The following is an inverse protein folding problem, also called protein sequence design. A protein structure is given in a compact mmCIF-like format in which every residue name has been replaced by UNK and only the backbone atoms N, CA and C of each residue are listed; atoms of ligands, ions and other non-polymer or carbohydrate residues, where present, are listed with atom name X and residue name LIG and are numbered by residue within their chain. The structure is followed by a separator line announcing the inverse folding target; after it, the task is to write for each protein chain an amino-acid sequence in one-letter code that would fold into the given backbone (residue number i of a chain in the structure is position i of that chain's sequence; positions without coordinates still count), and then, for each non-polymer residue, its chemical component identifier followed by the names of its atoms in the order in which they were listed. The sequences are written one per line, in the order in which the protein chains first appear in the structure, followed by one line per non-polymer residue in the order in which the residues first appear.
data_IF_746045431247
#
_entry.id   IF_746045431247
#
_cell.length_a   1.000
_cell.length_b   1.000
_cell.length_c   1.000
_cell.angle_alpha   90.00
_cell.angle_beta   90.00
_cell.angle_gamma   90.00
#
_symmetry.space_group_name_H-M   'P 1'
#
loop_
_entity.id
_entity.type
_entity.pdbx_description
1 polymer ?
#
# COMPACT_ATOMS: atom_id res chain seq x y z
N UNK A 1 -7.96 -18.06 12.20
CA UNK A 1 -7.11 -17.95 11.29
C UNK A 1 -7.26 -16.30 11.31
N UNK A 2 -6.07 -14.91 11.98
CA UNK A 2 -6.21 -13.80 11.65
C UNK A 2 -6.50 -13.74 10.55
N UNK A 3 -7.55 -12.96 9.79
CA UNK A 3 -7.14 -12.32 8.60
C UNK A 3 -6.28 -11.22 8.82
N UNK A 4 -6.22 -10.22 8.04
CA UNK A 4 -4.47 -9.60 7.87
C UNK A 4 -3.62 -8.79 9.08
N UNK A 5 -2.70 -8.92 8.92
CA UNK A 5 -1.47 -8.24 9.69
C UNK A 5 -2.33 -6.76 10.53
N UNK A 6 -2.73 -7.31 11.75
CA UNK A 6 -2.94 -5.82 12.73
C UNK A 6 -1.95 -5.03 12.34
N UNK A 7 -0.72 -5.12 12.60
CA UNK A 7 0.42 -4.13 11.69
C UNK A 7 0.05 -3.42 10.57
N UNK A 8 -0.38 -3.83 9.44
CA UNK A 8 -1.24 -3.35 8.29
C UNK A 8 -2.35 -2.36 9.10
N UNK A 9 -3.17 -2.61 9.44
CA UNK A 9 -4.20 -1.63 10.31
C UNK A 9 -3.55 -0.83 11.13
N UNK A 10 -2.54 -0.97 11.93
CA UNK A 10 -2.30 0.24 12.09
C UNK A 10 -1.25 1.40 11.97
N UNK A 11 -0.35 0.52 10.91
CA UNK A 11 0.23 1.28 9.74
C UNK A 11 -0.96 2.18 8.89
N UNK A 12 -1.68 2.22 8.85
CA UNK A 12 -3.14 2.93 8.26
C UNK A 12 -3.09 4.01 8.90
N UNK A 13 -4.05 3.89 10.61
CA UNK A 13 -3.67 4.60 11.79
C UNK A 13 -2.70 5.74 11.60
N UNK A 14 -1.29 5.24 11.82
CA UNK A 14 -0.18 5.88 12.13
C UNK A 14 0.47 7.01 11.13
N UNK A 15 0.06 6.48 10.06
CA UNK A 15 0.06 7.23 8.63
C UNK A 15 -0.45 8.72 8.40
N UNK A 16 -1.77 8.38 9.12
CA UNK A 16 -2.81 9.46 9.03
C UNK A 16 -2.12 10.69 10.46
N UNK A 17 -1.70 10.45 11.08
CA UNK A 17 -0.91 11.13 11.94
C UNK A 17 0.18 12.41 12.01
N UNK A 18 0.85 11.84 10.92
CA UNK A 18 2.76 12.51 10.68
C UNK A 18 3.09 12.25 9.33
N UNK A 19 2.28 12.61 8.62
CA UNK A 19 2.92 12.73 7.32
C UNK A 19 3.74 13.78 6.99
N UNK A 20 4.78 13.08 6.72
CA UNK A 20 6.00 14.28 6.20
C UNK A 20 5.35 15.23 4.46
N UNK A 21 4.49 15.72 4.36
CA UNK A 21 3.46 16.23 2.97
C UNK A 21 4.29 16.37 2.22
N UNK A 22 6.24 17.03 2.06
CA UNK A 22 6.66 16.72 1.18
C UNK A 22 7.50 15.31 0.06
N UNK A 23 7.29 14.32 0.84
CA UNK A 23 7.86 13.09 0.99
C UNK A 23 6.48 12.28 -0.28
N UNK A 24 5.27 12.72 0.26
CA UNK A 24 4.25 11.76 0.12
C UNK A 24 4.14 12.91 -1.19
N UNK A 25 3.89 13.93 -1.35
CA UNK A 25 4.14 14.94 -2.71
C UNK A 25 4.78 14.31 -3.94
N UNK A 26 6.34 14.11 -3.07
CA UNK A 26 7.29 13.84 -4.46
C UNK A 26 7.75 11.85 -4.81
N UNK A 27 6.86 11.10 -3.62
CA UNK A 27 6.20 10.14 -4.09
C UNK A 27 5.05 9.88 -5.24
N UNK A 28 4.31 10.78 -4.91
CA UNK A 28 3.14 10.29 -6.06
C UNK A 28 3.43 11.69 -7.06
N UNK A 29 4.46 12.62 -7.30
CA UNK A 29 4.76 13.24 -8.60
C UNK A 29 5.70 12.08 -8.92
N UNK A 30 6.10 11.25 -8.81
CA UNK A 30 6.85 10.03 -9.51
C UNK A 30 5.72 9.36 -10.09
N UNK A 31 5.04 9.01 -9.45
CA UNK A 31 3.66 7.44 -9.87
C UNK A 31 3.25 8.68 -11.02
N UNK A 32 2.84 9.71 -10.55
CA UNK A 32 1.76 10.35 -11.90
C UNK A 32 2.82 10.41 -13.04
N UNK A 33 4.18 11.04 -12.83
CA UNK A 33 4.75 10.67 -14.12
C UNK A 33 4.97 9.42 -14.78
N UNK A 34 5.27 8.69 -14.01
CA UNK A 34 5.13 6.60 -14.37
C UNK A 34 4.06 6.57 -15.26
N UNK A 35 2.62 7.06 -14.90
CA UNK A 35 1.86 6.59 -15.11
C UNK A 35 1.22 7.19 -16.62
N UNK A 36 1.54 8.88 -16.57
CA UNK A 36 1.23 9.65 -17.99
C UNK A 36 2.26 8.96 -19.02
N UNK A 37 3.44 8.95 -18.58
CA UNK A 37 4.45 7.87 -19.56
C UNK A 37 3.73 6.46 -20.12
N UNK A 38 3.54 6.05 -19.41
CA UNK A 38 2.97 4.32 -20.06
C UNK A 38 2.00 4.71 -20.68
N UNK A 39 0.95 5.63 -20.10
CA UNK A 39 -0.67 5.24 -20.53
C UNK A 39 -1.20 6.81 -21.43
N UNK A 40 -0.33 7.89 -21.60
CA UNK A 40 -0.28 8.98 -21.54
C UNK A 40 -1.02 9.93 -20.79
N UNK A 41 -1.13 10.90 -21.39
CA UNK A 41 -1.52 12.38 -19.75
C UNK A 41 -3.34 12.78 -19.75
N UNK A 42 -3.45 12.09 -20.67
CA UNK A 42 -4.97 12.14 -20.48
C UNK A 42 -5.68 11.04 -19.32
N UNK A 43 -6.51 11.81 -18.44
CA UNK A 43 -7.14 10.43 -17.30
C UNK A 43 -7.99 9.72 -17.89
N UNK A 44 -8.77 10.66 -18.52
CA UNK A 44 -10.00 10.00 -19.71
C UNK A 44 -9.71 8.56 -19.88
N UNK A 45 -8.24 8.50 -20.47
CA UNK A 45 -7.57 7.52 -21.34
C UNK A 45 -7.14 6.53 -20.62
N UNK A 46 -6.41 7.05 -19.24
CA UNK A 46 -5.39 6.51 -18.17
C UNK A 46 -6.04 6.05 -17.37
N UNK A 47 -6.58 4.84 -16.70
CA UNK A 47 -7.09 4.29 -15.52
C UNK A 47 -6.11 4.55 -14.64
N UNK A 48 -5.07 4.40 -14.40
CA UNK A 48 -3.85 4.56 -13.96
C UNK A 48 -3.17 5.66 -13.17
N UNK A 49 -3.44 6.40 -14.51
CA UNK A 49 -3.65 8.33 -14.55
C UNK A 49 -4.06 8.69 -13.68
N UNK A 50 -5.27 8.17 -14.02
CA UNK A 50 -6.94 8.92 -12.91
C UNK A 50 -6.44 8.73 -11.38
N UNK A 51 -6.32 7.17 -11.19
CA UNK A 51 -6.57 6.63 -10.04
C UNK A 51 -5.38 7.83 -9.03
N UNK A 52 -4.48 7.96 -9.26
CA UNK A 52 -2.78 8.24 -8.88
C UNK A 52 -3.29 10.01 -8.31
N UNK A 53 -4.11 10.52 -9.78
CA UNK A 53 -4.66 11.73 -9.15
C UNK A 53 -5.43 12.17 -8.30
N UNK A 54 -6.51 11.33 -8.05
CA UNK A 54 -7.61 11.18 -7.25
C UNK A 54 -6.81 10.76 -6.16
N UNK A 55 -5.57 10.22 -5.65
CA UNK A 55 -4.75 10.09 -4.25
C UNK A 55 -3.99 11.14 -4.10
N UNK A 56 -3.75 11.66 -4.66
CA UNK A 56 -3.03 13.30 -5.03
C UNK A 56 -3.83 14.44 -4.00
N UNK A 57 -5.04 14.48 -5.09
CA UNK A 57 -6.22 15.28 -4.40
C UNK A 57 -6.50 15.26 -3.11
N UNK A 58 -6.66 13.75 -2.54
CA UNK A 58 -7.30 13.51 -1.45
C UNK A 58 -6.02 13.60 -0.42
N UNK A 59 -5.30 14.04 -0.60
CA UNK A 59 -3.42 14.42 0.55
C UNK A 59 -3.45 16.10 -0.16
N UNK A 60 -4.26 16.73 -0.91
CA UNK A 60 -3.93 18.12 -1.01
C UNK A 60 -2.96 18.35 -1.96
N UNK A 61 -2.38 17.50 -2.51
CA UNK A 61 -1.55 17.95 -3.38
C UNK A 61 -1.41 18.97 -4.34
N UNK A 62 -0.69 20.18 -4.62
CA UNK A 62 -1.41 21.17 -5.31
C UNK A 62 -1.76 20.87 -6.97
N UNK A 63 -2.96 21.47 -7.39
CA UNK A 63 -2.90 21.16 -9.02
C UNK A 63 -2.21 20.98 -9.97
N UNK A 64 -1.02 22.28 -9.60
CA UNK A 64 -0.12 22.74 -10.60
C UNK A 64 0.93 21.22 -10.50
N UNK A 65 1.45 21.07 -9.19
CA UNK A 65 2.00 19.90 -9.16
C UNK A 65 1.88 18.54 -9.69
N UNK A 66 0.18 18.23 -10.00
CA UNK A 66 0.12 17.37 -10.93
C UNK A 66 0.07 17.33 -12.21
N UNK A 67 -0.04 18.99 -12.60
CA UNK A 67 0.10 18.88 -13.54
C UNK A 67 1.45 19.06 -14.47
N UNK A 68 2.28 19.38 -14.31
CA UNK A 68 4.01 19.37 -13.74
C UNK A 68 4.38 18.25 -14.10
N UNK A 69 3.91 16.94 -13.02
CA UNK A 69 4.44 15.62 -12.92
C UNK A 69 3.89 14.76 -14.38
N UNK A 70 2.30 15.00 -14.55
CA UNK A 70 2.19 14.41 -16.16
C UNK A 70 2.68 15.23 -17.17
N UNK A 71 3.43 16.35 -17.57
CA UNK A 71 3.78 17.24 -18.19
C UNK A 71 5.36 16.65 -18.32
N UNK A 72 6.32 15.99 -17.12
CA UNK A 72 7.06 15.55 -17.16
C UNK A 72 6.78 14.16 -17.67
N UNK A 73 6.39 13.29 -17.80
CA UNK A 73 5.78 11.80 -17.86
C UNK A 73 5.34 11.55 -19.75
N UNK A 74 4.95 13.26 -20.02
CA UNK A 74 4.35 13.00 -21.43
C UNK A 74 5.59 13.12 -22.38
N UNK A 75 6.60 14.03 -21.64
CA UNK A 75 7.84 14.81 -21.83
C UNK A 75 8.02 15.93 -22.74
N UNK A 76 6.91 16.75 -22.27
CA UNK A 76 6.47 18.22 -23.18
C UNK A 76 7.56 19.52 -21.80
N UNK A 77 7.85 18.79 -20.87
CA UNK A 77 8.67 19.16 -19.81
C UNK A 77 9.94 18.41 -19.43
N UNK A 78 11.03 19.08 -19.59
CA UNK A 78 12.18 18.06 -19.09
C UNK A 78 12.01 17.63 -17.35
N UNK A 79 12.36 16.13 -17.62
CA UNK A 79 12.49 15.55 -16.51
C UNK A 79 12.98 14.26 -16.21
N UNK A 80 13.43 13.71 -15.43
CA UNK A 80 13.99 12.34 -14.79
C UNK A 80 12.95 11.09 -15.48
N UNK A 81 13.58 10.41 -15.80
CA UNK A 81 12.51 9.21 -16.44
C UNK A 81 12.80 8.12 -14.81
N UNK A 82 11.65 7.75 -14.78
CA UNK A 82 11.90 6.34 -13.37
C UNK A 82 11.09 5.55 -14.00
N UNK A 83 11.79 4.21 -13.10
CA UNK A 83 11.04 3.14 -13.57
C UNK A 83 11.04 2.16 -12.50
N UNK A 84 10.28 1.47 -12.66
CA UNK A 84 9.51 0.62 -11.34
C UNK A 84 10.29 -0.34 -11.45
N UNK A 85 10.64 -0.75 -10.27
CA UNK A 85 11.33 -1.79 -10.15
C UNK A 85 10.82 -2.82 -8.15
N UNK A 86 11.09 -3.83 -8.60
CA UNK A 86 10.48 -4.79 -7.10
C UNK A 86 11.62 -5.54 -6.77
N UNK A 87 11.88 -5.29 -5.33
CA UNK A 87 12.76 -6.21 -4.67
C UNK A 87 12.04 -6.83 -3.71
N UNK A 88 12.65 -8.03 -3.41
CA UNK A 88 12.17 -9.13 -3.03
C UNK A 88 13.30 -9.75 -1.83
N UNK A 89 13.50 -9.97 0.16
CA UNK A 89 13.40 -10.62 0.48
C UNK A 89 12.97 -11.21 1.99
N UNK A 90 13.77 -10.88 2.58
CA UNK A 90 13.50 -11.77 4.09
C UNK A 90 13.71 -10.45 5.10
N UNK A 91 12.78 -10.28 6.04
CA UNK A 91 13.25 -9.87 7.22
C UNK A 91 13.02 -10.87 8.25
N UNK A 92 13.18 -9.98 9.98
CA UNK A 92 13.24 -10.85 10.79
C UNK A 92 12.75 -11.89 11.10
N UNK A 93 12.57 -12.79 11.78
CA UNK A 93 12.31 -13.94 11.81
C UNK A 93 11.86 -14.75 10.68
N UNK A 94 12.24 -14.42 9.49
CA UNK A 94 11.89 -15.03 7.88
C UNK A 94 10.77 -14.55 7.50
N UNK A 95 9.86 -13.44 7.79
CA UNK A 95 8.76 -12.72 7.77
C UNK A 95 9.25 -12.55 5.77
N UNK A 96 8.41 -12.51 5.14
CA UNK A 96 8.65 -12.24 3.70
C UNK A 96 8.95 -10.15 2.96
N UNK A 97 9.36 -10.08 2.33
CA UNK A 97 9.45 -8.46 2.23
C UNK A 97 9.29 -8.31 1.09
N UNK A 98 8.23 -7.44 0.26
CA UNK A 98 8.54 -6.78 -1.03
C UNK A 98 8.08 -5.75 -1.05
N UNK A 99 9.28 -5.09 -2.10
CA UNK A 99 9.56 -3.26 -2.06
C UNK A 99 9.44 -3.04 -3.60
N UNK A 100 8.23 -2.39 -3.46
CA UNK A 100 8.15 -1.63 -4.69
C UNK A 100 8.94 -0.31 -5.05
N UNK A 101 9.34 0.10 -6.04
CA UNK A 101 10.51 1.11 -6.27
C UNK A 101 10.01 1.58 -7.60
N UNK A 102 10.09 3.13 -7.54
CA UNK A 102 9.90 4.01 -9.53
C UNK A 102 11.64 4.81 -9.04
N UNK A 103 12.40 4.54 -9.42
CA UNK A 103 13.73 4.86 -9.45
C UNK A 103 14.67 5.25 -11.04
N UNK A 104 15.72 6.60 -10.81
CA UNK A 104 16.05 6.75 -11.41
C UNK A 104 17.49 6.37 -11.80
N UNK A 105 18.01 5.33 -10.96
CA UNK A 105 19.15 4.57 -10.83
C UNK A 105 19.05 2.88 -10.48
N UNK A 106 18.31 2.03 -10.82
CA UNK A 106 18.51 0.36 -11.10
C UNK A 106 19.43 0.30 -9.49
N UNK A 107 20.63 1.11 -9.53
CA UNK A 107 22.31 0.36 -9.19
C UNK A 107 22.34 0.89 -7.60
N UNK A 108 22.10 2.59 -7.90
CA UNK A 108 22.07 3.04 -6.48
C UNK A 108 21.24 2.36 -5.85
N UNK A 109 19.49 1.97 -6.27
CA UNK A 109 18.38 1.74 -5.23
C UNK A 109 18.71 0.57 -4.82
N UNK A 110 19.13 -0.20 -6.07
CA UNK A 110 19.29 -2.17 -5.26
C UNK A 110 20.38 -1.89 -3.96
N UNK A 111 21.34 -0.92 -4.41
CA UNK A 111 22.80 -0.73 -3.27
C UNK A 111 22.04 -0.34 -2.28
N UNK A 112 21.31 0.84 -1.34
CA UNK A 112 20.68 1.40 -0.48
C UNK A 112 19.64 0.25 -0.16
N UNK A 113 18.72 -0.18 -0.76
CA UNK A 113 17.80 -1.39 -0.11
C UNK A 113 18.45 -2.17 0.49
N UNK A 114 20.10 -2.85 -0.16
CA UNK A 114 20.10 -3.95 0.68
C UNK A 114 21.15 -3.79 1.82
N UNK A 115 21.78 -2.31 1.58
CA UNK A 115 21.74 -1.95 3.12
C UNK A 115 20.97 -1.71 4.01
N UNK A 116 19.95 -1.21 3.73
CA UNK A 116 18.93 -1.10 4.89
C UNK A 116 18.28 -2.30 5.89
N UNK A 117 18.26 -3.70 4.30
CA UNK A 117 17.49 -4.92 4.97
C UNK A 117 18.94 -5.32 5.88
N UNK A 118 20.22 -5.09 5.22
CA UNK A 118 21.29 -5.67 6.21
C UNK A 118 21.34 -5.20 7.68
N UNK A 119 21.39 -4.19 7.56
CA UNK A 119 21.59 -2.88 9.01
C UNK A 119 20.30 -3.33 9.96
N UNK A 120 19.35 -4.01 9.51
CA UNK A 120 17.96 -4.44 10.13
C UNK A 120 17.77 -5.66 10.18
N UNK A 121 18.67 -6.68 10.00
CA UNK A 121 18.49 -7.71 9.75
C UNK A 121 17.69 -8.59 8.87
N UNK A 122 17.78 -7.90 8.04
CA UNK A 122 16.99 -8.72 6.55
C UNK A 122 18.26 -9.01 5.87
N UNK A 123 17.73 -9.29 4.76
CA UNK A 123 18.58 -10.05 3.33
C UNK A 123 17.72 -9.74 2.37
N UNK A 124 18.51 -9.18 1.11
CA UNK A 124 17.93 -9.30 0.02
C UNK A 124 17.91 -10.26 -1.04
N UNK A 125 16.70 -10.64 -1.13
CA UNK A 125 16.96 -12.35 -2.16
C UNK A 125 17.06 -11.92 -3.61
N UNK A 126 16.85 -13.24 -4.27
CA UNK A 126 16.46 -13.42 -5.80
C UNK A 126 15.00 -12.90 -6.03
N UNK A 127 15.20 -12.44 -7.50
CA UNK A 127 13.61 -11.89 -7.96
C UNK A 127 12.75 -13.07 -8.06
N UNK A 128 11.50 -13.06 -7.52
CA UNK A 128 10.67 -14.10 -6.94
C UNK A 128 10.75 -15.26 -6.05
N UNK A 129 11.58 -14.66 -5.09
CA UNK A 129 11.73 -15.73 -4.02
C UNK A 129 10.66 -15.66 -3.16
N UNK A 130 9.94 -14.63 -2.96
CA UNK A 130 8.56 -13.82 -2.44
C UNK A 130 7.55 -13.56 -2.76
N UNK A 131 7.53 -12.69 -4.09
CA UNK A 131 6.75 -12.22 -4.52
C UNK A 131 5.19 -13.31 -4.61
N UNK A 132 5.24 -14.62 -4.89
CA UNK A 132 4.39 -15.70 -4.74
C UNK A 132 3.76 -15.92 -3.76
N UNK A 133 4.07 -15.09 -2.67
CA UNK A 133 3.00 -15.08 -1.09
C UNK A 133 2.04 -14.16 -1.62
N UNK A 134 2.36 -13.12 -2.20
CA UNK A 134 1.04 -11.46 -2.19
C UNK A 134 0.16 -11.96 -3.51
N UNK A 135 -0.93 -11.54 -3.01
CA UNK A 135 -1.96 -11.32 -4.03
C UNK A 135 -2.33 -10.17 -4.47
N UNK A 136 -2.65 -9.38 -5.53
CA UNK A 136 -2.99 -7.73 -5.67
C UNK A 136 -4.38 -8.36 -5.16
N UNK A 137 -5.01 -7.22 -4.60
CA UNK A 137 -6.39 -7.76 -4.05
C UNK A 137 -6.51 -5.97 -3.93
N UNK A 138 -7.83 -5.69 -4.49
CA UNK A 138 -8.86 -4.39 -3.60
C UNK A 138 -9.28 -4.78 -2.39
N UNK A 139 -8.87 -3.92 -1.04
CA UNK A 139 -9.23 -3.54 -0.02
C UNK A 139 -9.64 -2.76 1.04
N UNK A 140 -10.80 -3.15 1.55
CA UNK A 140 -11.84 -1.91 2.03
C UNK A 140 -11.95 -2.41 3.19
N UNK A 141 -11.53 -1.07 4.39
CA UNK A 141 -11.96 -1.19 5.50
C UNK A 141 -13.43 -0.53 5.74
N UNK A 142 -13.91 -0.98 6.66
CA UNK A 142 -15.02 0.02 7.35
C UNK A 142 -15.76 -0.87 8.73
N UNK A 143 -15.64 0.55 9.37
CA UNK A 143 -15.86 0.52 11.05
C UNK A 143 -17.14 -0.37 11.64
N UNK A 144 -16.65 -1.61 11.99
CA UNK A 144 -18.36 -2.23 12.60
C UNK A 144 -19.24 -0.83 13.46
N UNK A 145 -18.91 -0.37 13.78
CA UNK A 145 -19.73 0.71 14.71
C UNK A 145 -20.74 1.75 13.53
N UNK A 146 -20.25 1.84 12.53
CA UNK A 146 -20.58 2.54 11.70
C UNK A 146 -21.91 1.82 10.42
N UNK A 147 -21.87 0.28 9.99
CA UNK A 147 -23.11 -0.43 9.50
C UNK A 147 -22.56 -1.44 10.33
N UNK A 148 -23.82 -2.35 9.64
CA UNK A 148 -24.61 -3.20 9.96
C UNK A 148 -23.56 -4.57 9.46
N UNK A 149 -23.94 -5.42 9.62
CA UNK A 149 -23.03 -7.10 9.19
C UNK A 149 -23.96 -7.24 8.03
N UNK A 150 -25.00 -7.51 8.03
CA UNK A 150 -25.82 -8.36 7.03
C UNK A 150 -26.10 -7.61 5.64
N UNK A 151 -25.96 -5.90 6.15
CA UNK A 151 -26.24 -4.81 5.39
C UNK A 151 -25.02 -4.77 4.56
N UNK A 152 -23.98 -4.75 5.04
CA UNK A 152 -22.53 -4.54 4.80
C UNK A 152 -22.18 -5.78 3.83
N UNK A 153 -22.58 -7.12 4.27
CA UNK A 153 -22.10 -8.28 3.30
C UNK A 153 -23.17 -8.43 1.33
N UNK A 154 -24.17 -8.14 2.00
CA UNK A 154 -25.07 -8.00 0.52
C UNK A 154 -24.40 -7.19 -0.24
N UNK A 155 -24.43 -5.80 0.15
CA UNK A 155 -24.47 -4.31 -0.45
C UNK A 155 -22.60 -5.01 -1.07
N UNK A 156 -22.00 -5.10 -0.44
CA UNK A 156 -20.33 -5.51 -1.22
C UNK A 156 -20.70 -6.81 -2.00
N UNK A 157 -20.86 -7.75 -1.77
CA UNK A 157 -20.87 -8.80 -2.56
C UNK A 157 -22.04 -8.77 -3.92
N UNK A 158 -22.99 -8.43 -3.58
CA UNK A 158 -23.86 -7.59 -4.92
C UNK A 158 -23.22 -6.68 -6.02
N UNK A 159 -21.92 -5.86 -5.07
CA UNK A 159 -20.95 -4.99 -6.07
C UNK A 159 -20.16 -5.56 -6.40
N UNK A 160 -19.67 -7.26 -6.17
CA UNK A 160 -18.54 -7.64 -7.02
C UNK A 160 -17.57 -8.04 -5.60
N UNK A 161 -17.95 -7.48 -4.45
CA UNK A 161 -16.51 -8.28 -3.46
C UNK A 161 -16.41 -9.77 -3.44
N UNK A 162 -15.29 -10.25 -3.09
CA UNK A 162 -14.70 -11.65 -3.17
C UNK A 162 -15.06 -12.42 -2.06
N UNK A 163 -14.73 -11.71 -1.11
CA UNK A 163 -15.30 -12.23 0.38
C UNK A 163 -15.51 -10.79 1.32
N UNK A 164 -16.11 -11.14 2.18
CA UNK A 164 -16.03 -10.43 3.85
C UNK A 164 -15.62 -10.93 5.08
N UNK A 165 -14.65 -10.04 5.96
CA UNK A 165 -13.82 -10.74 7.09
C UNK A 165 -14.98 -10.01 8.25
N UNK A 166 -15.05 -10.86 9.27
CA UNK A 166 -15.42 -9.81 10.31
C UNK A 166 -14.82 -10.98 11.85
N UNK A 167 -13.58 -10.33 11.68
CA UNK A 167 -12.46 -10.92 12.94
C UNK A 167 -12.76 -10.42 14.61
N UNK A 168 -13.51 -11.00 15.28
CA UNK A 168 -12.95 -10.95 16.48
C UNK A 168 -12.12 -10.58 17.19
N UNK A 169 -12.65 -9.27 17.98
CA UNK A 169 -11.45 -8.39 18.05
C UNK A 169 -10.99 -7.46 17.52
N UNK A 170 -11.53 -7.26 16.39
CA UNK A 170 -11.22 -6.38 15.08
C UNK A 170 -12.03 -4.92 15.58
N UNK A 171 -11.57 -3.74 14.99
CA UNK A 171 -12.69 -2.40 14.91
C UNK A 171 -13.22 -3.01 13.73
N UNK A 172 -12.93 -3.19 12.69
CA UNK A 172 -13.32 -2.73 11.38
C UNK A 172 -14.13 -4.62 10.89
N UNK A 173 -14.84 -4.14 9.38
CA UNK A 173 -14.99 -5.12 8.85
C UNK A 173 -13.81 -4.96 7.45
N UNK A 174 -13.38 -6.13 6.70
CA UNK A 174 -12.55 -6.26 6.02
C UNK A 174 -13.34 -6.92 4.44
N UNK A 175 -13.23 -6.22 3.62
CA UNK A 175 -13.78 -6.06 2.39
C UNK A 175 -12.96 -6.26 1.28
N UNK A 176 -12.77 -7.73 0.50
CA UNK A 176 -12.25 -7.88 -0.40
C UNK A 176 -12.49 -8.34 -1.70
N UNK A 177 -11.51 -7.50 -2.96
CA UNK A 177 -12.54 -7.01 -3.95
C UNK A 177 -11.34 -7.49 -5.10
N UNK A 178 -11.58 -8.15 -6.29
CA UNK A 178 -10.65 -8.53 -7.91
C UNK A 178 -10.17 -6.42 -7.28
N UNK A 179 -8.76 -6.30 -7.89
CA UNK A 179 -8.53 -4.73 -8.05
C UNK A 179 -9.26 -3.81 -8.99
N UNK A 180 -9.67 -4.67 -10.06
CA UNK A 180 -10.60 -3.76 -10.98
C UNK A 180 -12.12 -3.64 -10.50
N UNK A 181 -12.41 -4.38 -9.37
CA UNK A 181 -13.86 -4.25 -8.78
C UNK A 181 -13.91 -3.25 -7.45
N UNK A 182 -12.81 -2.95 -6.69
CA UNK A 182 -12.97 -1.80 -5.72
C UNK A 182 -13.61 -0.67 -5.99
N UNK A 183 -13.61 -0.43 -7.01
CA UNK A 183 -14.29 1.31 -7.21
C UNK A 183 -15.77 1.04 -7.14
N UNK A 184 -16.23 -0.32 -8.04
CA UNK A 184 -17.43 -0.56 -8.10
C UNK A 184 -18.22 -0.89 -6.38
N UNK A 185 -17.29 -1.39 -5.95
CA UNK A 185 -17.38 -1.76 -4.11
C UNK A 185 -17.69 -0.74 -3.80
N UNK A 186 -16.88 0.20 -4.17
CA UNK A 186 -16.35 1.57 -3.20
C UNK A 186 -17.33 2.44 -2.84
N UNK A 187 -17.96 2.42 -4.12
CA UNK A 187 -18.84 3.42 -4.85
C UNK A 187 -20.68 2.77 -4.57
N UNK A 188 -20.69 1.50 -4.29
CA UNK A 188 -21.88 0.88 -3.84
C UNK A 188 -22.28 1.07 -2.33
N UNK A 189 -21.35 1.04 -1.79
CA UNK A 189 -21.18 1.35 -0.38
C UNK A 189 -21.33 2.52 -0.50
N UNK A 190 -21.22 3.49 -0.67
CA UNK A 190 -21.38 5.03 -0.24
C UNK A 190 -22.83 5.32 -0.95
N UNK A 191 -23.38 4.72 -1.92
CA UNK A 191 -24.72 4.52 -2.23
C UNK A 191 -25.67 4.17 -1.22
N UNK A 192 -24.90 3.34 -0.12
CA UNK A 192 -25.83 2.90 0.83
C UNK A 192 -25.65 3.66 2.39
N UNK A 193 -24.82 4.38 2.05
CA UNK A 193 -24.62 5.29 3.13
C UNK A 193 -23.69 4.21 4.21
N UNK A 194 -22.74 3.53 3.39
CA UNK A 194 -21.65 2.90 4.35
C UNK A 194 -20.28 3.54 4.18
N UNK A 195 -19.90 4.26 5.26
CA UNK A 195 -18.34 5.05 4.93
C UNK A 195 -17.19 4.21 5.42
N UNK A 196 -16.47 4.05 4.10
CA UNK A 196 -14.96 3.52 4.05
C UNK A 196 -13.99 4.17 5.04
N UNK A 197 -13.18 3.43 6.09
CA UNK A 197 -12.28 4.02 6.59
C UNK A 197 -10.72 4.26 6.00
N UNK A 198 -10.68 2.85 5.06
CA UNK A 198 -9.60 2.73 3.60
C UNK A 198 -10.07 1.86 2.61
N UNK A 199 -9.98 2.71 1.70
CA UNK A 199 -10.08 1.47 0.39
C UNK A 199 -9.25 1.63 -0.81
N UNK A 200 -7.90 0.77 -1.23
CA UNK A 200 -6.78 1.13 -1.89
C UNK A 200 -7.00 -0.67 -2.31
N UNK A 201 -5.92 -0.87 -3.67
CA UNK A 201 -5.52 -1.81 -4.41
C UNK A 201 -4.15 -1.66 -3.52
N UNK A 202 -3.78 -3.35 -2.85
CA UNK A 202 -2.97 -3.08 -1.92
C UNK A 202 -1.76 -4.84 -2.18
N UNK A 203 -0.80 -4.95 -1.69
CA UNK A 203 -0.62 -6.72 -2.39
C UNK A 203 -0.81 -7.42 -0.34
N UNK A 204 -1.96 -8.62 -0.84
CA UNK A 204 -1.91 -9.66 0.36
C UNK A 204 -1.43 -10.43 0.75
N UNK A 205 -0.73 -10.76 1.86
CA UNK A 205 -0.33 -11.75 1.54
C UNK A 205 -1.33 -13.44 1.86
N UNK A 206 -1.11 -14.30 1.07
CA UNK A 206 -1.42 -15.88 1.15
C UNK A 206 -1.58 -16.21 2.82
N UNK A 207 -0.39 -15.97 3.50
CA UNK A 207 -0.32 -16.79 4.73
C UNK A 207 0.57 -15.80 5.97
N UNK A 208 0.76 -15.66 7.13
CA UNK A 208 1.08 -15.04 7.79
C UNK A 208 2.14 -15.58 8.77
N UNK A 209 3.19 -14.81 8.77
CA UNK A 209 4.21 -15.54 10.06
C UNK A 209 4.08 -14.41 11.22
N UNK A 210 3.92 -15.44 12.63
CA UNK A 210 3.80 -15.00 14.22
C UNK A 210 5.11 -14.41 14.52
N UNK A 211 5.51 -12.84 14.50
CA UNK A 211 6.76 -12.78 15.36
C UNK A 211 6.80 -12.83 16.52
N UNK A 212 7.81 -12.62 17.31
CA UNK A 212 7.38 -12.60 18.88
C UNK A 212 7.99 -11.05 19.14
N UNK A 213 7.59 -10.27 20.49
CA UNK A 213 7.82 -8.69 20.31
C UNK A 213 9.35 -8.04 20.01
N UNK A 214 10.64 -9.01 20.21
CA UNK A 214 11.73 -9.07 19.49
C UNK A 214 11.87 -8.85 18.31
N UNK A 215 11.18 -9.61 17.19
CA UNK A 215 11.25 -9.82 15.94
C UNK A 215 10.75 -8.72 15.00
N UNK A 216 9.36 -8.61 15.99
CA UNK A 216 8.12 -7.87 15.91
C UNK A 216 9.19 -6.31 15.53
N UNK A 217 9.16 -5.84 16.72
CA UNK A 217 10.43 -4.20 17.13
C UNK A 217 11.04 -4.01 15.78
N UNK A 218 12.40 -5.25 15.42
CA UNK A 218 13.30 -5.21 14.52
C UNK A 218 12.61 -5.20 12.85
N UNK A 219 11.19 -5.93 12.66
CA UNK A 219 10.90 -5.77 11.61
C UNK A 219 9.55 -4.29 11.21
N UNK A 220 9.75 -3.68 12.01
CA UNK A 220 8.82 -2.25 12.15
C UNK A 220 9.86 -2.00 11.96
N UNK A 221 11.39 -1.33 12.28
CA UNK A 221 11.97 -0.60 12.40
C UNK A 221 12.68 -0.64 10.66
N UNK A 222 13.05 -2.25 10.16
CA UNK A 222 13.26 -2.31 8.97
C UNK A 222 12.00 -1.34 7.87
N UNK A 223 10.57 -1.63 8.09
CA UNK A 223 9.57 -1.18 7.08
C UNK A 223 9.71 0.29 7.46
N UNK A 224 9.61 0.87 8.51
CA UNK A 224 9.73 2.10 8.56
C UNK A 224 11.34 2.88 7.46
N UNK A 225 12.05 2.06 7.82
CA UNK A 225 13.74 2.47 6.91
C UNK A 225 13.30 2.57 5.88
N UNK A 226 12.36 1.51 4.92
CA UNK A 226 12.43 1.12 3.90
C UNK A 226 11.47 2.27 2.94
N UNK A 227 10.12 2.47 3.88
CA UNK A 227 9.41 3.62 3.54
C UNK A 227 9.69 5.10 3.49
N UNK A 228 11.01 5.26 4.67
CA UNK A 228 11.80 6.61 4.59
C UNK A 228 12.30 6.75 3.08
N UNK A 229 12.81 5.50 2.35
CA UNK A 229 13.43 5.61 1.37
C UNK A 229 13.10 6.53 0.31
N UNK A 230 13.32 7.46 -0.74
CA UNK A 230 12.84 8.35 -1.40
C UNK A 230 12.44 7.41 -2.76
N UNK A 231 12.98 6.66 -2.97
CA UNK A 231 12.89 5.37 -4.18
C UNK A 231 11.49 4.50 -3.57
N UNK A 232 11.09 4.03 -3.13
CA UNK A 232 10.23 3.46 -2.44
C UNK A 232 9.21 3.36 -2.28
N UNK A 233 7.95 3.21 -3.20
CA UNK A 233 7.14 3.51 -2.99
C UNK A 233 6.08 2.99 -1.59
N UNK A 234 6.31 1.81 -1.81
CA UNK A 234 5.12 0.61 -0.94
C UNK A 234 6.25 -0.36 -0.26
N UNK A 235 6.19 -1.01 0.41
CA UNK A 235 6.62 -2.00 1.36
C UNK A 235 5.68 -2.98 2.14
N UNK A 236 5.42 -4.44 1.66
CA UNK A 236 4.55 -4.98 1.88
C UNK A 236 5.39 -6.24 2.53
N UNK A 237 4.94 -7.17 3.77
CA UNK A 237 5.41 -8.36 4.30
C UNK A 237 4.18 -9.39 4.83
N UNK A 238 4.55 -10.42 5.24
CA UNK A 238 3.44 -11.14 5.78
C UNK A 238 3.70 -11.34 7.30
N UNK A 239 4.40 -10.70 7.93
CA UNK A 239 4.26 -10.81 9.51
C UNK A 239 3.45 -10.01 9.88
N UNK A 240 2.75 -10.93 11.43
CA UNK A 240 1.84 -10.52 12.42
C UNK A 240 2.44 -10.20 13.52
N UNK A 241 1.43 -9.92 14.67
CA UNK A 241 2.15 -9.83 15.73
C UNK A 241 0.94 -9.44 16.79
N UNK A 242 1.14 -9.94 17.83
CA UNK A 242 0.05 -10.08 18.97
C UNK A 242 -0.80 -8.56 19.13
N UNK A 243 -1.47 -8.48 19.28
CA UNK A 243 -2.36 -6.88 19.57
C UNK A 243 -1.36 -6.28 20.59
N UNK A 244 -1.14 -7.22 22.16
CA UNK A 244 -0.63 -6.73 22.97
C UNK A 244 0.72 -6.01 22.77
N UNK A 245 1.64 -6.17 22.13
CA UNK A 245 2.85 -5.49 21.42
C UNK A 245 2.77 -4.60 20.60
N UNK A 246 1.58 -3.86 19.98
CA UNK A 246 1.26 -3.05 19.15
C UNK A 246 1.07 -1.92 19.85
N UNK A 247 0.33 -2.27 21.21
CA UNK A 247 0.20 -1.03 21.59
C UNK A 247 1.53 -0.25 22.74
N UNK A 248 1.84 -1.17 22.72
CA UNK A 248 3.75 -0.48 23.07
C UNK A 248 4.93 0.50 22.29
N UNK A 249 4.35 0.19 20.73
CA UNK A 249 5.28 0.77 19.58
C UNK A 249 4.42 1.95 19.76
N UNK A 250 3.93 2.80 20.07
CA UNK A 250 2.74 3.83 19.86
C UNK A 250 3.08 5.21 20.45
#
# INVERSE_FOLDING_TARGET
MSGHSKWAQIKHKKAATDVKKGKVFSKLAKEISVAARLGGGDPAGNPRLKTVIENAKEVNMPSENIKRAIQKGTGELPGTSYEEMTYEGYGPGGAAILVVTLTDNKNRTVSEIRHLMSKHNGTLGETGCVAWIFDKRGYILVDKKTADEDTLMSVALDAGALDMKNDPGEENYEVLTEPEDLKAVKEALGKASIGTSLAEVTMLPKNYITLDAHQGEQMTRLIEALEDHDDVQNVYSNFDMPAEMLEKSS
#
